data_IF_257469405368
#
_entry.id   IF_257469405368
#
_cell.length_a   1.000
_cell.length_b   1.000
_cell.length_c   1.000
_cell.angle_alpha   90.00
_cell.angle_beta   90.00
_cell.angle_gamma   90.00
#
_symmetry.space_group_name_H-M   'P 1'
#
loop_
_entity.id
_entity.type
_entity.pdbx_description
1 polymer ?
#
# COMPACT_ATOMS: atom_id res chain seq x y z
N UNK A 1 15.01 -10.71 -8.07
CA UNK A 1 15.70 -12.17 -9.07
C UNK A 1 15.12 -13.67 -9.22
N UNK A 2 15.52 -14.17 -7.93
CA UNK A 2 15.03 -15.65 -7.42
C UNK A 2 13.48 -15.75 -7.62
N UNK A 3 12.51 -14.59 -6.72
CA UNK A 3 11.48 -15.11 -6.86
C UNK A 3 10.57 -14.76 -8.51
N UNK A 4 11.32 -13.90 -9.06
CA UNK A 4 10.74 -13.48 -10.43
C UNK A 4 10.85 -15.08 -11.55
N UNK A 5 12.14 -15.57 -11.18
CA UNK A 5 12.44 -17.02 -11.41
C UNK A 5 11.26 -18.15 -11.49
N UNK A 6 11.02 -17.89 -9.75
CA UNK A 6 9.91 -18.85 -9.21
C UNK A 6 8.74 -18.70 -9.81
N UNK A 7 8.28 -17.60 -9.85
CA UNK A 7 6.81 -17.13 -10.60
C UNK A 7 6.40 -17.03 -11.58
N UNK A 8 7.89 -16.45 -12.66
CA UNK A 8 7.92 -16.65 -14.09
C UNK A 8 8.16 -17.76 -14.90
N UNK A 9 9.59 -18.49 -14.10
CA UNK A 9 10.08 -19.16 -15.56
C UNK A 9 10.13 -20.74 -14.59
N UNK A 10 9.09 -20.86 -13.07
CA UNK A 10 9.15 -22.24 -12.78
C UNK A 10 7.90 -23.10 -13.69
N UNK A 11 6.99 -22.94 -13.60
CA UNK A 11 5.95 -22.77 -14.51
C UNK A 11 5.16 -22.51 -15.79
N UNK A 12 5.19 -23.24 -16.68
CA UNK A 12 4.23 -22.92 -18.01
C UNK A 12 3.01 -22.22 -17.72
N UNK A 13 2.36 -21.40 -17.98
CA UNK A 13 0.98 -21.00 -17.73
C UNK A 13 -0.26 -22.69 -18.22
N UNK A 14 0.38 -22.98 -19.00
CA UNK A 14 -0.36 -24.56 -19.17
C UNK A 14 -0.11 -25.88 -18.68
N UNK A 15 0.99 -25.32 -18.04
CA UNK A 15 1.56 -26.96 -17.31
C UNK A 15 0.36 -27.73 -16.45
N UNK A 16 -0.52 -26.95 -15.91
CA UNK A 16 -1.59 -27.61 -15.11
C UNK A 16 -2.59 -27.75 -15.77
N UNK A 17 -2.58 -29.00 -15.97
CA UNK A 17 -3.81 -29.82 -16.63
C UNK A 17 -5.24 -30.13 -16.20
N UNK A 18 -5.42 -30.53 -14.57
CA UNK A 18 -5.99 -31.07 -13.33
C UNK A 18 -6.82 -31.93 -13.72
N UNK A 19 -6.38 -33.17 -15.25
CA UNK A 19 -7.22 -34.06 -15.56
C UNK A 19 -7.05 -34.86 -14.44
N UNK A 20 -7.98 -35.41 -13.81
CA UNK A 20 -8.69 -36.95 -12.82
C UNK A 20 -8.59 -37.58 -13.13
N UNK A 21 -8.64 -37.61 -14.94
CA UNK A 21 -8.49 -39.43 -15.09
C UNK A 21 -6.49 -39.64 -15.93
N UNK A 22 -6.12 -38.82 -15.55
CA UNK A 22 -5.08 -38.64 -15.99
C UNK A 22 -3.56 -37.70 -15.20
N UNK A 23 -3.05 -36.78 -15.69
CA UNK A 23 -2.05 -36.16 -15.91
C UNK A 23 -2.22 -34.91 -14.49
N UNK A 24 -2.37 -34.59 -13.12
CA UNK A 24 -2.39 -33.31 -12.67
C UNK A 24 -1.65 -32.17 -13.33
N UNK A 25 -0.12 -32.50 -13.60
CA UNK A 25 0.79 -31.39 -14.51
C UNK A 25 1.31 -31.58 -15.34
N UNK A 26 1.94 -31.12 -17.01
CA UNK A 26 2.83 -31.78 -17.77
C UNK A 26 4.53 -31.59 -16.86
N UNK A 27 4.98 -32.42 -16.35
CA UNK A 27 6.22 -32.28 -16.06
C UNK A 27 7.20 -31.53 -17.05
N UNK A 28 7.15 -31.96 -18.66
CA UNK A 28 7.88 -31.12 -19.33
C UNK A 28 7.69 -29.12 -19.06
N UNK A 29 6.38 -29.25 -18.51
CA UNK A 29 6.24 -27.25 -18.67
C UNK A 29 6.48 -26.98 -17.02
N UNK A 30 7.73 -28.01 -16.49
CA UNK A 30 7.55 -27.21 -15.08
C UNK A 30 9.11 -27.62 -14.97
N UNK A 31 10.10 -26.74 -14.98
CA UNK A 31 11.24 -26.05 -14.98
C UNK A 31 11.97 -26.19 -13.68
N UNK A 32 13.47 -26.82 -13.80
CA UNK A 32 14.29 -26.35 -12.24
C UNK A 32 14.60 -24.72 -12.31
N UNK A 33 14.53 -24.15 -11.17
CA UNK A 33 15.27 -23.10 -10.88
C UNK A 33 16.75 -22.99 -10.52
N UNK A 34 17.31 -22.75 -10.87
CA UNK A 34 18.81 -22.94 -10.36
C UNK A 34 19.60 -21.09 -10.19
N UNK A 35 19.21 -20.63 -9.12
CA UNK A 35 20.05 -19.24 -8.50
C UNK A 35 21.33 -19.95 -7.73
N UNK A 36 22.11 -18.99 -7.66
CA UNK A 36 23.50 -19.05 -7.29
C UNK A 36 23.49 -17.05 -7.08
N UNK A 37 22.98 -16.50 -6.31
CA UNK A 37 23.22 -15.41 -5.79
C UNK A 37 23.88 -15.03 -4.11
N UNK A 38 24.32 -13.04 -4.37
CA UNK A 38 24.92 -13.18 -3.19
C UNK A 38 24.46 -13.43 -1.75
N UNK A 39 23.32 -13.34 -1.83
CA UNK A 39 22.66 -13.42 -0.60
C UNK A 39 21.83 -14.61 -0.45
N UNK A 40 21.14 -15.36 -1.73
CA UNK A 40 20.26 -16.38 -1.59
C UNK A 40 20.65 -17.57 -2.38
N UNK A 41 20.68 -18.90 -2.62
CA UNK A 41 20.82 -20.01 -3.37
C UNK A 41 19.81 -20.56 -3.48
N UNK A 42 19.36 -21.27 -4.49
CA UNK A 42 18.39 -22.27 -4.28
C UNK A 42 18.52 -22.74 -5.71
N UNK A 43 18.12 -24.56 -5.47
CA UNK A 43 18.28 -25.13 -6.94
C UNK A 43 16.97 -26.22 -6.25
N UNK A 44 16.41 -26.00 -7.23
CA UNK A 44 15.03 -26.70 -6.92
C UNK A 44 13.66 -26.59 -8.21
N UNK A 45 12.33 -26.96 -7.65
CA UNK A 45 10.96 -26.42 -8.36
C UNK A 45 10.55 -25.48 -7.79
N UNK A 46 10.11 -24.43 -8.40
CA UNK A 46 8.43 -23.76 -7.53
C UNK A 46 7.37 -24.80 -7.12
N UNK A 47 6.79 -24.62 -6.05
CA UNK A 47 6.20 -25.60 -5.67
C UNK A 47 4.46 -25.17 -5.59
N UNK A 48 4.20 -23.54 -6.03
CA UNK A 48 2.96 -23.00 -6.76
C UNK A 48 2.74 -23.45 -8.24
N UNK A 49 1.80 -23.58 -8.84
CA UNK A 49 1.52 -23.25 -10.54
C UNK A 49 1.53 -21.84 -10.89
N UNK A 50 1.54 -21.70 -12.20
CA UNK A 50 1.52 -20.22 -12.75
C UNK A 50 -0.01 -19.86 -12.02
N UNK A 51 0.43 -18.24 -12.03
CA UNK A 51 -0.95 -17.61 -11.86
C UNK A 51 -1.43 -17.19 -12.88
N UNK A 52 -2.72 -16.53 -13.20
CA UNK A 52 -3.43 -16.08 -14.12
C UNK A 52 -2.33 -14.63 -14.78
N UNK A 53 -1.83 -13.87 -13.64
CA UNK A 53 -1.16 -12.83 -14.06
C UNK A 53 0.67 -13.61 -13.53
N UNK A 54 0.76 -14.36 -13.33
CA UNK A 54 2.22 -14.57 -13.50
C UNK A 54 2.57 -13.87 -11.94
N UNK A 55 3.63 -13.20 -11.91
CA UNK A 55 4.40 -12.71 -10.66
C UNK A 55 3.01 -11.67 -10.24
N UNK A 56 2.66 -12.06 -8.70
CA UNK A 56 1.51 -10.90 -8.20
C UNK A 56 1.86 -9.66 -8.12
N UNK A 57 0.80 -9.03 -8.50
CA UNK A 57 1.13 -7.25 -8.24
C UNK A 57 2.10 -6.94 -6.81
N UNK A 58 2.84 -6.50 -7.45
CA UNK A 58 3.98 -6.02 -6.39
C UNK A 58 3.66 -4.61 -6.30
N UNK A 59 3.44 -4.04 -4.46
CA UNK A 59 3.02 -2.98 -4.09
C UNK A 59 4.55 -2.75 -2.88
N UNK A 60 4.95 -1.53 -3.23
CA UNK A 60 6.05 -1.13 -2.35
C UNK A 60 5.31 0.03 -1.44
N UNK A 61 6.05 -0.17 -0.20
CA UNK A 61 5.18 1.10 1.19
C UNK A 61 7.44 1.68 1.90
N UNK A 62 7.29 2.82 1.37
CA UNK A 62 8.40 2.93 2.05
C UNK A 62 9.36 4.42 0.74
N UNK A 63 9.53 5.40 1.44
CA UNK A 63 9.76 6.67 1.01
C UNK A 63 11.47 7.05 1.45
N UNK A 64 12.07 6.27 2.29
CA UNK A 64 13.24 6.43 2.05
C UNK A 64 14.45 6.21 0.30
N UNK A 65 15.18 6.92 0.34
CA UNK A 65 15.94 6.91 -1.09
C UNK A 65 16.23 5.16 -1.86
N UNK A 66 16.30 4.37 -0.89
CA UNK A 66 16.44 2.98 -1.07
C UNK A 66 14.74 2.43 -1.23
N UNK A 67 13.97 2.52 -1.14
CA UNK A 67 12.42 1.97 -0.56
C UNK A 67 12.08 2.81 -2.24
N UNK A 68 12.17 3.93 -2.52
CA UNK A 68 12.30 4.76 -3.97
C UNK A 68 12.76 4.03 -4.83
N UNK A 69 14.06 3.78 -4.91
CA UNK A 69 14.84 3.47 -6.05
C UNK A 69 14.04 1.41 -6.10
N UNK A 70 14.05 1.09 -5.05
CA UNK A 70 13.25 -0.27 -4.96
C UNK A 70 12.20 -0.12 -5.71
N UNK A 71 11.16 0.68 -5.54
CA UNK A 71 10.04 0.56 -5.79
C UNK A 71 9.80 1.17 -7.12
N UNK A 72 10.29 1.88 -7.52
CA UNK A 72 10.46 2.63 -9.21
C UNK A 72 11.01 1.65 -9.74
N UNK A 73 12.01 0.91 -9.51
CA UNK A 73 12.58 -0.95 -10.17
C UNK A 73 11.12 -1.54 -10.19
N UNK A 74 10.36 -2.01 -8.95
CA UNK A 74 10.02 -3.52 -9.27
C UNK A 74 8.74 -3.62 -8.74
N UNK A 75 8.31 -2.36 -7.75
CA UNK A 75 6.55 -2.16 -7.90
C UNK A 75 5.79 -1.67 -9.19
N UNK A 76 4.75 -2.31 -9.01
CA UNK A 76 3.37 -1.65 -9.78
C UNK A 76 2.35 -0.60 -8.92
N UNK A 77 2.51 -1.02 -7.46
CA UNK A 77 1.86 0.36 -7.00
C UNK A 77 3.08 0.57 -5.78
N UNK A 78 2.76 2.21 -5.20
CA UNK A 78 3.43 2.50 -4.31
C UNK A 78 2.60 2.99 -3.54
N UNK A 79 2.74 2.67 -1.82
CA UNK A 79 2.04 3.42 -1.05
C UNK A 79 3.19 4.49 -0.80
N UNK A 80 2.94 6.26 -0.47
CA UNK A 80 3.11 7.03 0.09
C UNK A 80 2.86 7.25 1.40
N UNK A 81 4.19 8.25 2.40
CA UNK A 81 3.71 8.23 3.74
C UNK A 81 2.74 9.90 3.49
N UNK A 82 2.21 9.72 4.85
CA UNK A 82 1.28 10.63 5.32
C UNK A 82 1.87 11.94 4.88
N UNK A 83 1.19 13.29 4.95
CA UNK A 83 1.88 14.26 5.08
C UNK A 83 0.87 15.83 3.97
N UNK A 84 1.09 16.43 4.16
CA UNK A 84 0.32 17.42 3.51
C UNK A 84 0.50 17.13 1.53
N UNK A 85 -0.67 17.75 0.57
CA UNK A 85 -0.69 17.30 -0.53
C UNK A 85 0.46 17.50 -1.15
N UNK A 86 1.45 18.90 -1.15
CA UNK A 86 3.19 19.22 -1.73
C UNK A 86 3.44 17.54 -1.41
N UNK A 87 3.95 17.58 0.14
CA UNK A 87 4.71 16.45 0.52
C UNK A 87 4.59 14.99 -0.22
N UNK A 88 3.26 14.64 -0.77
CA UNK A 88 3.09 13.32 -1.41
C UNK A 88 2.75 13.60 -2.82
N UNK A 89 2.93 15.21 -3.05
CA UNK A 89 3.08 15.56 -4.78
C UNK A 89 4.68 15.30 -5.04
N UNK A 90 4.99 15.35 -4.03
CA UNK A 90 7.02 15.37 -4.44
C UNK A 90 7.16 13.86 -4.07
N UNK A 91 6.84 13.12 -3.41
CA UNK A 91 7.12 11.59 -3.47
C UNK A 91 6.88 10.68 -4.48
N UNK A 92 5.65 11.10 -4.75
CA UNK A 92 4.51 10.76 -6.38
C UNK A 92 5.99 11.11 -7.25
N UNK A 93 6.31 11.93 -7.64
CA UNK A 93 7.33 12.71 -8.48
C UNK A 93 8.83 11.78 -8.51
N UNK A 94 8.98 11.44 -7.21
CA UNK A 94 10.22 10.71 -7.12
C UNK A 94 10.41 9.40 -7.27
N UNK A 95 8.88 8.73 -6.82
CA UNK A 95 8.77 7.29 -7.13
C UNK A 95 8.64 7.09 -8.91
N UNK A 96 8.03 7.83 -9.95
CA UNK A 96 8.19 7.97 -10.86
C UNK A 96 9.18 8.43 -11.65
N UNK A 97 10.22 9.29 -11.35
CA UNK A 97 11.30 9.56 -11.69
C UNK A 97 12.51 8.04 -11.15
N UNK A 98 12.29 8.03 -10.58
CA UNK A 98 13.47 6.29 -10.48
C UNK A 98 12.12 5.17 -11.25
N UNK A 99 10.98 4.80 -11.34
CA UNK A 99 10.83 4.21 -12.36
C UNK A 99 11.31 4.76 -13.97
N UNK A 100 11.41 5.81 -14.36
CA UNK A 100 12.04 5.87 -15.75
C UNK A 100 13.75 5.90 -15.10
N UNK A 101 14.46 6.38 -14.62
CA UNK A 101 16.01 5.81 -14.07
C UNK A 101 15.95 4.30 -14.56
N UNK A 102 15.22 3.27 -13.53
CA UNK A 102 14.94 1.93 -14.28
C UNK A 102 14.62 1.50 -15.23
N UNK A 103 14.36 2.27 -16.52
CA UNK A 103 14.00 2.10 -17.90
C UNK A 103 12.38 1.54 -18.61
N UNK A 104 11.93 2.12 -17.29
CA UNK A 104 9.99 1.74 -17.40
C UNK A 104 9.40 3.27 -17.58
N UNK A 105 8.26 2.85 -18.21
CA UNK A 105 7.52 3.85 -18.35
C UNK A 105 7.43 4.69 -17.31
N UNK A 106 6.68 5.92 -17.37
CA UNK A 106 6.43 7.21 -16.13
C UNK A 106 5.28 6.57 -15.16
N UNK A 107 4.62 6.21 -15.98
CA UNK A 107 2.77 5.86 -15.06
C UNK A 107 2.90 3.88 -14.85
N UNK A 108 4.46 3.30 -15.25
CA UNK A 108 4.56 2.31 -14.65
C UNK A 108 4.25 1.95 -12.90
N UNK A 109 4.39 3.12 -11.94
CA UNK A 109 3.84 2.68 -10.55
C UNK A 109 2.78 3.38 -10.49
N UNK A 110 1.45 2.71 -10.03
CA UNK A 110 0.52 3.59 -9.68
C UNK A 110 0.91 4.50 -8.09
N UNK A 111 0.23 5.32 -7.92
CA UNK A 111 0.88 6.09 -6.51
C UNK A 111 -0.28 6.34 -5.73
N UNK A 112 -0.10 5.74 -4.40
CA UNK A 112 -1.63 5.90 -3.24
C UNK A 112 -1.33 6.23 -2.30
N UNK A 113 -2.17 6.89 -1.53
CA UNK A 113 -1.97 7.33 -0.29
C UNK A 113 -2.90 7.02 0.59
N UNK A 114 -2.55 6.88 1.95
CA UNK A 114 -3.36 6.23 3.21
C UNK A 114 -4.38 7.26 3.28
N UNK A 115 -5.51 7.30 3.46
CA UNK A 115 -7.02 8.00 3.58
C UNK A 115 -7.60 8.19 4.87
N UNK A 116 -7.51 9.09 5.93
CA UNK A 116 -8.61 8.54 6.95
C UNK A 116 -9.98 9.51 6.86
N UNK A 117 -10.91 9.15 7.27
CA UNK A 117 -11.47 9.73 7.31
C UNK A 117 -13.27 9.29 8.20
N UNK A 118 -13.72 10.37 8.77
CA UNK A 118 -15.22 10.01 9.62
C UNK A 118 -15.88 10.70 8.32
N UNK A 119 -17.17 9.52 7.97
CA UNK A 119 -18.20 10.32 7.08
C UNK A 119 -19.72 10.01 7.47
N UNK A 120 -20.59 10.72 7.06
CA UNK A 120 -21.88 10.47 7.48
C UNK A 120 -22.83 11.32 6.14
N UNK A 121 -24.11 11.01 6.24
CA UNK A 121 -24.88 11.85 5.74
C UNK A 121 -24.77 13.48 5.51
N UNK A 122 -24.55 13.95 6.36
CA UNK A 122 -23.97 15.66 7.06
C UNK A 122 -23.22 15.53 7.75
N UNK A 123 -22.15 17.19 7.81
CA UNK A 123 -20.87 16.85 8.59
C UNK A 123 -21.68 17.47 9.68
N UNK A 124 -23.18 17.53 10.56
CA UNK A 124 -22.97 17.79 12.07
C UNK A 124 -22.83 15.68 12.62
N UNK A 125 -23.62 15.32 11.32
CA UNK A 125 -23.38 13.86 11.79
C UNK A 125 -22.73 13.43 12.15
N UNK A 126 -21.27 13.59 10.96
CA UNK A 126 -19.86 13.09 11.29
C UNK A 126 -19.23 13.44 12.18
N UNK A 127 -19.04 14.90 12.57
CA UNK A 127 -19.39 15.92 13.64
C UNK A 127 -19.47 14.86 14.99
N UNK A 128 -20.41 14.69 15.30
CA UNK A 128 -20.96 14.02 16.11
C UNK A 128 -20.26 12.19 16.25
N UNK A 129 -20.59 11.42 14.60
CA UNK A 129 -19.78 10.10 15.10
C UNK A 129 -18.36 10.65 15.51
N UNK A 130 -17.37 11.44 14.74
CA UNK A 130 -16.35 11.69 15.24
C UNK A 130 -15.51 11.74 16.56
N UNK A 131 -16.25 12.78 17.67
CA UNK A 131 -16.59 12.97 19.01
C UNK A 131 -16.81 11.72 19.93
N UNK A 132 -17.87 10.66 19.29
CA UNK A 132 -18.05 9.55 19.82
C UNK A 132 -17.35 8.66 20.08
N UNK A 133 -15.88 8.40 18.57
CA UNK A 133 -15.00 7.81 17.88
C UNK A 133 -14.10 8.37 19.33
N UNK A 134 -13.83 9.20 19.64
CA UNK A 134 -12.83 10.29 20.74
C UNK A 134 -13.22 10.17 21.77
N UNK A 135 -14.26 10.13 22.19
CA UNK A 135 -14.51 9.57 23.69
C UNK A 135 -14.62 7.89 24.03
N UNK A 136 -14.64 7.25 23.00
CA UNK A 136 -14.44 5.45 23.51
C UNK A 136 -12.88 5.05 23.55
N UNK A 137 -11.69 6.01 23.04
CA UNK A 137 -9.97 5.96 22.88
C UNK A 137 -9.79 5.90 24.68
N UNK A 138 -9.04 4.74 24.95
CA UNK A 138 -8.50 4.58 26.44
C UNK A 138 -6.94 4.95 25.93
N UNK A 139 -6.48 5.65 26.64
CA UNK A 139 -5.10 6.55 26.73
C UNK A 139 -4.01 5.44 27.05
N UNK A 140 -4.41 4.08 27.17
CA UNK A 140 -3.29 3.26 28.04
C UNK A 140 -2.73 2.37 26.71
N UNK A 141 -4.19 2.58 25.85
CA UNK A 141 -3.62 1.77 24.53
C UNK A 141 -2.76 2.45 23.68
N UNK A 142 -2.59 3.92 23.76
CA UNK A 142 -1.88 4.69 23.25
C UNK A 142 -0.51 4.59 23.49
N UNK A 143 0.00 4.26 24.63
CA UNK A 143 1.33 4.07 25.21
C UNK A 143 1.91 2.31 24.70
N UNK A 144 0.80 1.54 24.67
CA UNK A 144 1.16 0.15 23.92
C UNK A 144 1.27 -0.18 22.20
N UNK A 145 0.84 0.79 22.19
CA UNK A 145 0.73 0.76 20.45
C UNK A 145 1.58 1.34 19.69
N UNK A 146 2.36 2.51 20.82
CA UNK A 146 3.21 3.26 20.75
C UNK A 146 4.08 2.61 20.52
N UNK A 147 4.38 1.99 21.67
CA UNK A 147 5.39 0.89 22.20
C UNK A 147 5.85 -0.31 20.28
N UNK A 148 4.75 -0.08 20.53
CA UNK A 148 4.51 -1.88 19.23
C UNK A 148 4.91 -1.28 17.93
N UNK A 149 4.68 -0.44 17.57
CA UNK A 149 4.99 0.43 16.30
C UNK A 149 6.56 1.09 16.36
N UNK A 150 6.99 0.91 17.74
CA UNK A 150 8.16 2.34 17.64
C UNK A 150 9.24 1.32 18.32
N UNK A 151 9.26 0.03 19.00
CA UNK A 151 9.86 -0.45 19.83
C UNK A 151 10.41 0.66 21.33
N UNK A 152 9.74 1.55 21.17
CA UNK A 152 9.89 2.71 22.33
C UNK A 152 9.06 2.70 23.30
N UNK A 153 8.67 2.19 24.41
CA UNK A 153 7.90 1.98 25.57
C UNK A 153 8.46 3.78 26.37
N UNK A 154 7.21 4.68 26.02
CA UNK A 154 7.47 6.30 26.47
C UNK A 154 7.15 6.27 28.13
N UNK A 155 6.15 5.34 28.39
CA UNK A 155 5.80 4.89 29.54
C UNK A 155 6.52 5.13 30.67
N UNK A 156 7.59 4.90 30.71
CA UNK A 156 9.37 4.99 31.71
C UNK A 156 9.76 6.05 31.27
N UNK A 157 9.16 7.30 31.03
CA UNK A 157 9.57 8.50 30.72
C UNK A 157 8.68 9.26 31.37
N UNK A 158 9.06 10.62 31.81
CA UNK A 158 8.30 11.76 32.09
C UNK A 158 7.89 12.71 30.79
N UNK A 159 6.79 12.80 31.56
CA UNK A 159 5.76 13.45 30.49
C UNK A 159 6.24 14.36 29.84
N UNK A 160 6.98 15.39 30.42
CA UNK A 160 7.99 16.61 29.99
C UNK A 160 9.11 16.37 29.24
N UNK A 161 9.50 15.20 29.63
CA UNK A 161 10.94 14.82 29.05
C UNK A 161 10.29 14.95 27.14
N UNK A 162 11.86 15.78 26.43
CA UNK A 162 11.82 16.25 25.17
C UNK A 162 12.05 14.93 24.36
N UNK A 163 11.28 14.29 23.20
CA UNK A 163 11.27 12.99 22.26
C UNK A 163 13.23 13.51 21.84
N UNK A 164 13.06 14.80 21.25
CA UNK A 164 14.56 14.99 20.90
C UNK A 164 15.72 14.53 21.98
N UNK A 165 16.10 13.35 21.30
CA UNK A 165 17.53 12.43 22.16
C UNK A 165 16.97 11.12 21.92
N UNK A 166 15.68 10.91 22.03
CA UNK A 166 15.30 9.31 22.30
C UNK A 166 15.69 8.36 21.05
N UNK A 167 15.87 7.17 21.05
CA UNK A 167 16.31 6.39 19.82
C UNK A 167 15.74 5.17 19.71
N UNK A 168 15.44 5.21 18.83
CA UNK A 168 14.80 3.49 18.11
C UNK A 168 15.32 2.97 16.55
N UNK A 169 15.88 1.90 16.90
CA UNK A 169 16.18 0.78 15.45
C UNK A 169 14.80 1.08 14.96
N UNK A 170 13.55 0.87 15.13
CA UNK A 170 12.13 0.35 14.52
C UNK A 170 11.32 1.53 13.74
N UNK A 171 11.51 2.71 14.16
CA UNK A 171 11.00 4.08 12.87
C UNK A 171 11.52 5.48 13.90
N UNK A 172 12.69 5.51 12.61
CA UNK A 172 13.33 6.41 12.72
C UNK A 172 12.72 7.57 12.63
N UNK A 173 11.33 7.35 11.14
CA UNK A 173 10.59 8.83 10.52
C UNK A 173 10.07 9.28 11.92
N UNK A 174 9.05 8.30 12.60
CA UNK A 174 8.13 8.39 13.65
C UNK A 174 8.85 9.53 14.91
N UNK A 175 10.08 8.95 14.99
CA UNK A 175 10.75 10.05 15.85
C UNK A 175 11.18 11.48 15.64
N UNK A 176 11.72 11.26 13.88
CA UNK A 176 11.83 12.83 13.73
C UNK A 176 10.19 13.31 13.22
N UNK A 177 9.04 13.27 13.17
CA UNK A 177 7.73 13.65 13.27
C UNK A 177 7.44 14.24 14.22
N UNK A 178 7.59 13.77 15.52
CA UNK A 178 7.21 14.04 16.92
C UNK A 178 8.71 15.15 17.74
N UNK A 179 9.90 15.21 17.12
CA UNK A 179 11.20 15.34 17.56
C UNK A 179 11.03 16.58 18.16
N UNK A 180 9.98 17.60 18.04
CA UNK A 180 9.83 19.04 18.54
C UNK A 180 8.87 19.04 19.94
N UNK A 181 7.95 17.54 20.30
CA UNK A 181 7.56 17.21 21.26
C UNK A 181 7.42 16.56 22.62
N UNK A 182 7.07 16.75 23.36
CA UNK A 182 7.63 15.82 24.81
C UNK A 182 6.87 14.59 24.60
N UNK A 183 7.17 13.56 25.82
CA UNK A 183 6.64 12.50 25.88
C UNK A 183 5.03 12.34 25.92
N UNK A 184 4.90 13.65 27.02
CA UNK A 184 3.14 13.62 26.80
C UNK A 184 2.17 14.20 26.03
N UNK A 185 2.85 14.63 25.04
CA UNK A 185 2.46 15.56 23.84
C UNK A 185 2.04 14.16 22.91
N UNK A 186 2.84 13.95 22.84
CA UNK A 186 3.41 12.42 22.13
C UNK A 186 1.88 11.37 22.23
N UNK A 187 2.11 10.58 23.65
CA UNK A 187 1.14 9.78 23.92
C UNK A 187 -0.26 10.36 23.53
N UNK A 188 -0.57 11.80 23.70
CA UNK A 188 -2.03 12.53 23.46
C UNK A 188 -1.95 12.44 22.07
N UNK A 189 -1.48 13.10 21.11
CA UNK A 189 -1.52 12.99 20.11
C UNK A 189 -1.55 11.41 19.45
N UNK A 190 -0.70 10.49 19.78
CA UNK A 190 -0.99 9.12 19.70
C UNK A 190 -2.57 8.71 20.05
N UNK A 191 -2.79 9.10 21.49
CA UNK A 191 -3.99 8.65 21.33
C UNK A 191 -5.55 9.01 20.90
N UNK A 192 -4.91 10.33 19.90
CA UNK A 192 -6.12 10.65 19.27
C UNK A 192 -6.04 10.26 17.51
N UNK A 193 -4.61 10.25 17.57
CA UNK A 193 -4.22 9.98 16.13
C UNK A 193 -3.94 8.62 15.45
N UNK A 194 -3.38 7.83 16.67
CA UNK A 194 -2.73 6.78 16.40
C UNK A 194 -1.54 6.68 15.38
N UNK A 195 -1.44 6.11 14.18
CA UNK A 195 -0.14 6.03 13.71
C UNK A 195 -0.83 6.82 12.48
N UNK A 196 -1.74 6.71 12.35
CA UNK A 196 -2.03 7.63 10.83
C UNK A 196 -2.17 9.67 11.20
N UNK A 197 -2.75 10.07 10.43
CA UNK A 197 -3.02 11.45 10.59
C UNK A 197 -4.72 11.41 11.11
N UNK A 198 -5.10 13.10 11.56
CA UNK A 198 -6.23 13.31 11.59
C UNK A 198 -7.37 12.86 10.51
N UNK A 199 -8.25 12.41 10.87
CA UNK A 199 -9.21 12.07 9.88
C UNK A 199 -9.75 12.92 9.25
N UNK A 200 -9.76 13.26 7.98
CA UNK A 200 -11.12 14.01 7.37
C UNK A 200 -12.45 13.77 7.89
N UNK A 201 -13.01 14.82 8.44
CA UNK A 201 -14.82 14.73 8.88
C UNK A 201 -15.77 15.61 8.40
N UNK A 202 -16.50 15.03 7.42
CA UNK A 202 -17.53 15.82 6.79
C UNK A 202 -18.62 14.64 6.24
N UNK A 203 -19.22 15.86 5.58
CA UNK A 203 -20.67 14.97 4.56
C UNK A 203 -19.71 13.94 3.56
N UNK A 204 -20.58 13.22 2.86
CA UNK A 204 -20.51 12.07 1.85
C UNK A 204 -19.59 13.40 0.42
N UNK A 205 -20.30 14.27 0.41
CA UNK A 205 -20.09 15.33 -0.57
C UNK A 205 -18.74 15.72 -0.13
N UNK A 206 -18.46 16.45 1.02
CA UNK A 206 -17.16 17.03 1.29
C UNK A 206 -15.99 15.95 1.13
N UNK A 207 -16.27 14.42 1.56
CA UNK A 207 -15.31 13.72 1.57
C UNK A 207 -14.84 13.16 0.17
N UNK A 208 -16.03 13.26 -0.32
CA UNK A 208 -15.80 12.79 -1.86
C UNK A 208 -14.93 14.50 -3.06
N UNK A 209 -15.57 15.79 -2.78
CA UNK A 209 -14.58 16.41 -2.86
C UNK A 209 -13.03 16.57 -2.74
N UNK A 210 -12.87 16.81 -1.23
CA UNK A 210 -11.36 16.43 -0.79
C UNK A 210 -10.51 15.49 -1.71
N UNK A 211 -11.30 14.48 -1.73
CA UNK A 211 -10.21 12.96 -2.28
C UNK A 211 -10.34 13.69 -3.83
N UNK A 212 -10.50 14.44 -4.86
CA UNK A 212 -10.84 14.60 -5.84
C UNK A 212 -9.79 15.64 -5.51
N UNK A 213 -9.78 16.63 -4.48
CA UNK A 213 -8.70 17.59 -4.53
C UNK A 213 -7.52 17.16 -4.54
N UNK A 214 -7.49 15.96 -3.32
CA UNK A 214 -6.18 15.65 -2.76
C UNK A 214 -5.19 14.83 -4.13
N UNK A 215 -6.12 13.98 -4.78
CA UNK A 215 -5.77 13.23 -5.99
C UNK A 215 -5.40 14.14 -7.34
N UNK A 216 -5.93 15.20 -7.15
CA UNK A 216 -5.52 15.79 -8.74
C UNK A 216 -4.00 16.98 -8.08
N UNK A 217 -3.96 17.44 -6.98
CA UNK A 217 -3.28 18.19 -6.03
C UNK A 217 -1.93 17.58 -6.28
N UNK A 218 -1.88 16.13 -5.45
CA UNK A 218 -0.83 15.42 -5.02
C UNK A 218 -0.11 14.33 -6.59
N UNK A 219 -0.96 14.23 -7.63
CA UNK A 219 -0.70 13.21 -8.60
C UNK A 219 -1.48 11.91 -8.05
N UNK A 220 -2.22 11.36 -7.58
CA UNK A 220 -2.64 10.11 -6.89
C UNK A 220 -3.26 9.13 -8.02
N UNK A 221 -3.45 8.39 -7.85
CA UNK A 221 -3.58 6.85 -8.48
C UNK A 221 -4.96 6.23 -7.82
N UNK A 222 -4.62 6.42 -6.43
CA UNK A 222 -5.62 5.98 -5.39
C UNK A 222 -5.31 6.15 -4.29
N UNK A 223 -6.63 5.80 -3.41
CA UNK A 223 -6.58 5.67 -1.97
C UNK A 223 -6.44 4.55 -1.11
N UNK A 224 -5.48 3.93 -0.09
CA UNK A 224 -5.82 3.21 1.01
C UNK A 224 -6.77 3.59 2.02
N UNK A 225 -7.55 3.61 2.22
CA UNK A 225 -9.17 3.84 2.90
C UNK A 225 -8.67 2.92 4.31
N UNK A 226 -8.03 3.55 5.16
CA UNK A 226 -7.83 4.25 6.91
C UNK A 226 -9.30 3.97 7.56
N UNK A 227 -10.40 3.02 8.04
CA UNK A 227 -10.95 2.95 8.55
C UNK A 227 -11.17 3.25 10.32
N UNK A 228 -11.50 3.79 10.57
CA UNK A 228 -11.29 4.60 12.59
C UNK A 228 -12.46 3.28 13.30
N UNK A 229 -13.29 2.78 12.59
CA UNK A 229 -14.35 1.63 13.10
C UNK A 229 -14.61 0.74 11.87
N UNK A 230 -13.91 -0.78 12.35
CA UNK A 230 -14.23 -1.74 11.73
C UNK A 230 -15.51 -2.46 12.09
N UNK A 231 -16.75 -2.87 11.20
CA UNK A 231 -16.57 -2.39 9.67
C UNK A 231 -17.44 -1.07 9.30
N UNK A 232 -18.12 -0.50 10.29
CA UNK A 232 -18.85 0.71 10.10
C UNK A 232 -18.01 2.09 9.24
N UNK A 233 -16.87 1.84 9.71
CA UNK A 233 -16.45 3.04 8.98
C UNK A 233 -16.28 2.47 7.34
N UNK A 234 -15.60 1.29 6.71
CA UNK A 234 -15.93 1.49 5.59
C UNK A 234 -17.38 0.85 4.52
N UNK A 235 -18.39 0.18 5.56
CA UNK A 235 -19.32 0.38 4.99
C UNK A 235 -20.29 1.87 4.98
N UNK A 236 -19.63 3.29 5.65
CA UNK A 236 -20.00 4.12 5.31
C UNK A 236 -19.63 4.68 3.67
N UNK A 237 -18.43 4.56 3.88
CA UNK A 237 -17.40 4.94 2.75
C UNK A 237 -18.11 4.34 1.43
N UNK A 238 -18.13 3.17 1.07
CA UNK A 238 -18.92 2.39 -0.03
C UNK A 238 -20.05 2.81 0.02
N UNK A 239 -21.37 3.20 0.65
CA UNK A 239 -22.57 3.46 0.72
C UNK A 239 -22.80 4.82 0.39
N UNK A 240 -21.80 5.54 1.42
CA UNK A 240 -22.03 7.15 0.90
C UNK A 240 -21.22 8.13 0.21
N UNK A 241 -19.89 7.55 -0.13
CA UNK A 241 -19.12 8.46 -0.49
C UNK A 241 -18.52 7.48 -2.25
N UNK A 242 -18.40 5.85 -1.65
CA UNK A 242 -17.88 5.72 -2.97
C UNK A 242 -18.73 5.71 -4.58
N UNK A 243 -20.24 6.06 -3.94
CA UNK A 243 -21.57 6.55 -5.10
C UNK A 243 -21.21 7.53 -6.16
N UNK A 244 -20.48 8.76 -4.76
CA UNK A 244 -20.62 9.98 -5.92
C UNK A 244 -19.16 9.78 -6.90
N UNK A 245 -17.99 9.39 -6.28
CA UNK A 245 -16.83 8.83 -7.00
C UNK A 245 -17.00 8.44 -8.01
N UNK A 246 -17.86 7.46 -8.10
CA UNK A 246 -18.17 6.81 -9.43
C UNK A 246 -19.18 7.75 -10.40
N UNK A 247 -20.02 8.06 -10.03
CA UNK A 247 -20.96 9.69 -10.22
C UNK A 247 -19.34 10.22 -11.00
N UNK A 248 -18.38 10.26 -10.93
CA UNK A 248 -17.76 11.36 -11.02
C UNK A 248 -16.58 11.00 -11.89
N UNK A 249 -16.85 9.79 -12.36
CA UNK A 249 -15.63 8.85 -13.28
C UNK A 249 -14.45 9.27 -12.42
N UNK A 250 -14.28 9.02 -11.27
CA UNK A 250 -13.32 8.62 -10.83
C UNK A 250 -12.86 7.90 -9.83
N UNK A 251 -14.24 6.73 -9.60
CA UNK A 251 -13.82 5.90 -8.85
C UNK A 251 -14.26 4.49 -9.72
N UNK A 252 -13.50 3.35 -10.36
CA UNK A 252 -13.74 2.28 -11.19
C UNK A 252 -14.98 1.41 -11.04
N UNK A 253 -15.58 1.36 -11.87
CA UNK A 253 -16.72 0.39 -11.65
C UNK A 253 -16.47 -1.20 -12.16
N UNK A 254 -16.51 -1.92 -11.17
CA UNK A 254 -15.91 -3.56 -10.82
C UNK A 254 -16.80 -3.84 -12.06
N UNK A 255 -16.59 -4.63 -13.43
CA UNK A 255 -17.31 -5.31 -14.46
C UNK A 255 -16.26 -6.11 -14.94
N UNK A 256 -16.81 -7.32 -14.89
CA UNK A 256 -16.52 -8.72 -15.44
C UNK A 256 -14.93 -9.09 -14.66
N UNK A 257 -14.61 -10.94 -15.23
CA UNK A 257 -13.63 -10.90 -15.01
C UNK A 257 -12.11 -10.42 -15.33
N UNK A 258 -11.22 -10.22 -14.24
CA UNK A 258 -10.07 -9.64 -14.69
C UNK A 258 -9.36 -9.32 -13.34
N UNK A 259 -8.13 -9.66 -14.05
CA UNK A 259 -7.06 -9.71 -12.82
C UNK A 259 -6.57 -8.71 -12.18
N UNK A 260 -6.12 -8.76 -10.78
CA UNK A 260 -5.88 -7.23 -10.21
C UNK A 260 -5.02 -6.48 -10.88
N UNK A 261 -3.78 -7.34 -11.59
CA UNK A 261 -3.27 -6.21 -12.36
C UNK A 261 -3.91 -5.62 -13.53
N UNK A 262 -4.91 -6.60 -14.11
CA UNK A 262 -5.46 -5.33 -15.37
C UNK A 262 -6.21 -4.23 -14.88
N UNK A 263 -6.79 -4.50 -13.25
CA UNK A 263 -7.96 -3.63 -13.05
C UNK A 263 -6.75 -2.27 -12.48
N UNK A 264 -5.32 -2.70 -12.18
CA UNK A 264 -4.68 -1.72 -11.18
C UNK A 264 -4.00 -0.57 -12.40
N UNK A 265 -3.37 -1.74 -13.26
CA UNK A 265 -2.95 -0.79 -14.37
C UNK A 265 -3.56 -0.27 -15.40
N UNK A 266 -4.77 -0.68 -16.04
CA UNK A 266 -5.57 -0.53 -17.03
C UNK A 266 -5.51 -0.89 -18.24
N UNK A 267 -4.89 -1.85 -17.77
CA UNK A 267 -3.99 -2.99 -19.36
C UNK A 267 -5.12 -3.98 -19.60
N UNK A 268 -5.28 -4.69 -20.83
CA UNK A 268 -5.37 -6.01 -21.25
C UNK A 268 -4.99 -6.70 -20.77
N UNK A 269 -3.56 -6.89 -21.39
CA UNK A 269 -2.56 -8.30 -20.31
C UNK A 269 -2.73 -8.46 -19.40
N UNK A 270 -3.00 -9.49 -18.65
CA UNK A 270 -2.89 -10.00 -16.87
C UNK A 270 -1.17 -10.10 -16.64
N UNK A 271 -0.72 -10.20 -17.50
CA UNK A 271 0.65 -10.23 -16.89
C UNK A 271 1.63 -9.54 -16.81
N UNK A 272 3.14 -9.33 -16.56
CA UNK A 272 3.71 -8.06 -16.21
C UNK A 272 4.02 -7.52 -17.34
N UNK A 273 3.89 -5.93 -17.63
CA UNK A 273 4.77 -5.23 -18.63
C UNK A 273 5.72 -5.77 -19.11
N UNK A 274 6.74 -5.44 -20.70
CA UNK A 274 7.61 -5.75 -21.13
C UNK A 274 8.48 -4.95 -20.45
N UNK A 275 8.70 -3.58 -20.14
CA UNK A 275 9.73 -3.22 -19.52
C UNK A 275 9.80 -3.37 -17.58
N UNK A 276 9.05 -4.30 -17.61
CA UNK A 276 9.17 -4.43 -15.83
C UNK A 276 10.17 -5.46 -15.57
N UNK A 277 11.15 -5.65 -15.04
CA UNK A 277 12.27 -6.58 -14.67
C UNK A 277 11.72 -8.10 -14.84
N UNK A 278 10.88 -8.32 -14.03
CA UNK A 278 10.72 -9.74 -13.62
C UNK A 278 10.12 -10.22 -15.23
N UNK A 279 9.67 -9.47 -16.12
CA UNK A 279 9.16 -10.37 -17.16
C UNK A 279 10.14 -10.78 -17.99
N UNK A 280 11.33 -10.33 -18.23
CA UNK A 280 12.52 -11.18 -18.69
C UNK A 280 12.38 -12.73 -18.13
N UNK A 281 12.01 -13.12 -17.05
CA UNK A 281 12.24 -14.18 -16.53
C UNK A 281 11.41 -15.33 -16.97
N UNK A 282 10.24 -14.81 -17.81
CA UNK A 282 9.02 -15.92 -18.39
C UNK A 282 10.01 -17.12 -19.12
N UNK A 283 9.36 -18.27 -18.63
CA UNK A 283 9.33 -19.67 -19.86
C UNK A 283 9.06 -19.06 -20.86
N UNK A 284 10.48 -19.18 -21.69
CA UNK A 284 9.99 -18.77 -22.78
C UNK A 284 9.16 -19.81 -23.93
N UNK A 285 8.20 -19.73 -24.46
CA UNK A 285 7.96 -21.10 -25.18
C UNK A 285 8.97 -21.21 -26.10
N UNK A 286 9.06 -22.73 -26.50
CA UNK A 286 9.82 -23.07 -27.56
C UNK A 286 9.73 -22.26 -28.89
#
# INVERSE_FOLDING_TARGET
>A
QLVYQLWEGAWEPDALERDKAGRFADPAKVHRVDHDGPYFHSHGYGNTSYSPQGTPVLFQAGSSPAGLAFGGRHAEAAFLGGGSATVQAEQARAVRAEAVRAGRRPDAVKVMTSFDCVVAPTRQEALAKHEAILASQNPDVAVASYAMFTGLDLSSYDPDTPMTGLRTELSRTQLTRFAGMTVGQVLADWATHGVGSAPFVGSAVEVADHLCALAEEADLDGILLHPQVQPTSTIDFVELVLPILRARGVAPVADGPATLRQRLLGQDDPTLPADHPGAAYRATRP
#
